data_IF_166578950173
#
_entry.id   IF_166578950173
#
_cell.length_a   1.000
_cell.length_b   1.000
_cell.length_c   1.000
_cell.angle_alpha   90.00
_cell.angle_beta   90.00
_cell.angle_gamma   90.00
#
_symmetry.space_group_name_H-M   'P 1'
#
loop_
_entity.id
_entity.type
_entity.pdbx_description
1 polymer ?
#
# COMPACT_ATOMS: atom_id res chain seq x y z
N UNK A 1 28.12 -18.47 -6.72
CA UNK A 1 27.42 -17.09 -6.65
C UNK A 1 27.05 -16.95 -5.15
N UNK A 2 27.54 -16.19 -4.23
CA UNK A 2 26.99 -16.15 -2.70
C UNK A 2 25.41 -15.47 -2.91
N UNK A 3 24.33 -16.51 -1.89
CA UNK A 3 22.97 -16.03 -2.10
C UNK A 3 23.14 -14.43 -1.24
N UNK A 4 22.30 -13.82 -2.43
CA UNK A 4 22.31 -12.28 -1.89
C UNK A 4 21.09 -12.23 -0.75
N UNK A 5 21.92 -11.02 -0.09
CA UNK A 5 21.60 -10.70 1.17
C UNK A 5 21.36 -9.34 1.36
N UNK A 6 21.59 -8.15 1.09
CA UNK A 6 21.52 -6.91 0.89
C UNK A 6 20.77 -6.21 -0.21
N UNK A 7 19.92 -5.50 0.20
CA UNK A 7 19.59 -4.53 -0.58
C UNK A 7 20.19 -2.71 -0.52
N UNK A 8 20.46 -2.49 -1.72
CA UNK A 8 20.92 -1.28 -1.95
C UNK A 8 19.45 -0.39 -2.31
N UNK A 9 19.21 0.80 -1.29
CA UNK A 9 18.71 2.26 -1.14
C UNK A 9 19.10 3.18 -1.54
N UNK A 10 18.42 3.63 -3.12
CA UNK A 10 18.94 4.38 -3.36
C UNK A 10 18.54 5.75 -3.34
N UNK A 11 19.62 7.03 -3.77
CA UNK A 11 18.83 8.30 -3.18
C UNK A 11 18.71 8.77 -4.74
N UNK A 12 17.75 9.57 -5.26
CA UNK A 12 17.84 9.84 -6.53
C UNK A 12 18.84 11.51 -6.81
N UNK A 13 18.61 12.40 -5.88
CA UNK A 13 19.46 13.46 -5.64
C UNK A 13 20.13 13.39 -5.37
N UNK A 14 21.13 12.50 -4.32
CA UNK A 14 22.04 12.13 -4.01
C UNK A 14 23.11 11.20 -4.11
N UNK A 15 24.54 10.80 -3.64
CA UNK A 15 24.61 9.52 -4.51
C UNK A 15 25.51 8.75 -3.04
N UNK A 16 24.76 8.92 -2.04
CA UNK A 16 24.59 8.85 -1.01
C UNK A 16 23.39 7.00 -0.85
N UNK A 17 24.55 6.31 -0.41
CA UNK A 17 23.52 4.71 -0.42
C UNK A 17 23.53 4.17 0.58
N UNK A 18 22.14 4.14 1.09
CA UNK A 18 21.86 3.46 2.31
C UNK A 18 21.75 1.83 1.94
N UNK A 19 21.99 0.83 2.94
CA UNK A 19 21.75 -0.55 2.19
C UNK A 19 21.01 -0.89 3.76
N UNK A 20 19.82 -2.01 3.16
CA UNK A 20 19.17 -2.84 4.16
C UNK A 20 19.42 -4.39 3.76
N UNK A 21 20.58 -4.55 5.13
CA UNK A 21 21.13 -6.32 5.54
C UNK A 21 19.48 -6.91 5.39
N UNK A 22 19.76 -8.46 4.73
CA UNK A 22 18.27 -9.21 5.06
C UNK A 22 18.98 -10.10 6.09
N UNK A 23 18.14 -11.04 6.69
CA UNK A 23 18.83 -11.82 8.07
C UNK A 23 18.22 -13.39 6.91
N UNK A 24 18.99 -14.68 6.17
CA UNK A 24 18.07 -16.06 6.37
C UNK A 24 17.99 -16.33 7.27
N UNK A 25 16.61 -17.15 7.19
CA UNK A 25 16.59 -17.38 8.62
C UNK A 25 15.84 -18.99 8.03
N UNK A 26 16.00 -20.30 8.09
CA UNK A 26 15.12 -21.49 8.43
C UNK A 26 13.73 -21.12 8.86
N UNK A 27 12.61 -22.01 7.80
CA UNK A 27 11.65 -22.05 8.09
C UNK A 27 11.73 -22.80 9.32
N UNK A 28 10.46 -23.48 10.36
CA UNK A 28 10.30 -23.96 11.54
C UNK A 28 8.44 -24.69 10.18
N UNK A 29 8.63 -24.19 9.85
CA UNK A 29 6.88 -24.51 9.08
C UNK A 29 6.70 -26.08 8.92
N UNK A 30 5.46 -26.58 9.34
CA UNK A 30 5.05 -27.75 8.88
C UNK A 30 4.64 -28.25 7.40
N UNK A 31 3.92 -27.24 7.23
CA UNK A 31 2.87 -26.79 5.77
C UNK A 31 4.00 -27.16 4.70
N UNK A 32 3.39 -28.55 3.69
CA UNK A 32 4.26 -28.78 2.86
C UNK A 32 5.11 -28.00 2.05
N UNK A 33 4.23 -27.05 1.46
CA UNK A 33 4.88 -25.93 0.25
C UNK A 33 5.92 -25.24 1.07
N UNK A 34 6.30 -25.23 2.38
CA UNK A 34 7.16 -24.03 3.24
C UNK A 34 8.55 -25.06 3.98
N UNK A 35 8.17 -26.48 3.65
CA UNK A 35 8.93 -27.46 4.65
C UNK A 35 10.17 -27.03 4.18
N UNK A 36 11.63 -26.87 4.88
CA UNK A 36 12.51 -27.06 4.28
C UNK A 36 13.07 -25.76 3.56
N UNK A 37 12.06 -24.56 3.60
CA UNK A 37 12.75 -23.40 2.91
C UNK A 37 12.85 -22.29 4.23
N UNK A 38 14.43 -21.26 3.51
CA UNK A 38 14.33 -20.16 4.65
C UNK A 38 13.60 -19.03 3.87
N UNK A 39 13.39 -18.22 4.59
CA UNK A 39 12.98 -16.62 4.98
C UNK A 39 13.78 -15.67 4.59
N UNK A 40 14.01 -14.39 3.90
CA UNK A 40 14.73 -13.58 3.36
C UNK A 40 14.01 -12.21 4.45
N UNK A 41 14.27 -12.18 5.57
CA UNK A 41 14.13 -11.19 6.45
C UNK A 41 14.81 -9.62 6.95
N UNK A 42 14.04 -8.70 6.05
CA UNK A 42 15.20 -7.32 6.79
C UNK A 42 15.91 -7.38 8.07
N UNK A 43 16.62 -6.94 8.12
CA UNK A 43 17.76 -7.17 9.55
C UNK A 43 17.15 -5.28 10.10
N UNK A 44 16.40 -5.29 10.88
CA UNK A 44 15.59 -3.99 11.47
C UNK A 44 14.87 -4.23 12.50
N UNK A 45 14.94 -3.46 13.58
CA UNK A 45 14.89 -2.83 14.66
C UNK A 45 13.46 -2.41 14.95
N UNK A 46 12.22 -3.51 15.10
CA UNK A 46 10.67 -2.33 14.81
C UNK A 46 10.35 -1.55 16.19
N UNK A 47 11.27 -2.01 16.65
CA UNK A 47 11.09 -1.05 18.29
C UNK A 47 11.80 -0.10 18.25
N UNK A 48 12.78 0.52 17.49
CA UNK A 48 13.34 1.77 17.51
C UNK A 48 12.19 2.57 16.58
N UNK A 49 10.95 2.15 16.38
CA UNK A 49 9.45 2.92 15.43
C UNK A 49 8.49 3.07 16.31
N UNK A 50 8.06 3.89 16.75
CA UNK A 50 6.55 4.50 16.93
C UNK A 50 5.59 4.85 15.48
N UNK A 51 4.67 3.63 16.06
CA UNK A 51 3.78 3.55 14.53
C UNK A 51 2.66 4.52 15.20
N UNK A 52 1.75 4.59 14.00
CA UNK A 52 0.54 5.82 14.43
C UNK A 52 -0.26 5.59 13.12
N UNK A 53 -1.80 5.08 12.95
CA UNK A 53 -2.98 5.50 11.89
C UNK A 53 -3.22 6.45 12.41
N UNK A 54 -3.80 7.09 11.56
CA UNK A 54 -4.57 8.55 11.09
C UNK A 54 -5.12 8.39 9.97
N UNK A 55 -6.44 9.52 10.13
CA UNK A 55 -7.44 9.78 8.72
C UNK A 55 -6.83 10.49 8.18
N UNK A 56 -6.34 10.67 7.31
CA UNK A 56 -5.54 11.86 6.39
C UNK A 56 -6.15 12.95 5.43
N UNK A 57 -7.40 12.51 5.13
CA UNK A 57 -8.32 12.86 4.42
C UNK A 57 -9.84 12.18 4.87
N UNK A 58 -11.14 12.81 4.49
CA UNK A 58 -12.68 11.99 3.71
C UNK A 58 -13.09 12.79 3.14
N UNK A 59 -13.81 12.69 2.44
CA UNK A 59 -14.71 13.06 1.21
C UNK A 59 -16.12 12.82 1.46
N UNK A 60 -17.02 13.45 1.52
CA UNK A 60 -18.21 13.24 1.74
C UNK A 60 -18.96 14.06 0.39
N UNK A 61 -20.11 12.91 0.07
CA UNK A 61 -21.44 14.02 -0.57
C UNK A 61 -22.42 14.34 0.31
N UNK A 62 -22.53 15.54 0.33
CA UNK A 62 -23.95 16.16 0.92
C UNK A 62 -24.95 16.40 -0.46
N UNK A 63 -26.30 16.26 0.05
CA UNK A 63 -27.09 16.91 -0.54
C UNK A 63 -27.86 17.78 0.00
N UNK A 64 -28.43 19.18 -0.09
CA UNK A 64 -28.92 19.93 0.92
C UNK A 64 -30.45 20.51 0.23
N UNK A 65 -31.05 20.54 1.03
CA UNK A 65 -32.83 20.98 0.66
C UNK A 65 -32.84 22.34 0.26
N UNK A 66 -32.32 23.30 0.40
CA UNK A 66 -31.83 24.52 0.24
C UNK A 66 -30.02 24.65 -0.79
N UNK A 67 -30.73 25.86 -1.14
CA UNK A 67 -29.75 25.95 -2.59
C UNK A 67 -28.57 26.88 -2.24
N UNK A 68 -27.37 26.90 -2.31
CA UNK A 68 -25.99 27.34 -1.16
C UNK A 68 -24.93 27.48 -2.18
N UNK A 69 -24.18 28.44 -1.63
CA UNK A 69 -22.58 28.74 -2.41
C UNK A 69 -21.94 28.54 -1.18
N UNK A 70 -20.64 28.19 -2.13
CA UNK A 70 -19.01 27.81 -1.93
C UNK A 70 -18.71 28.29 -0.62
N UNK A 71 -19.20 29.67 -0.49
CA UNK A 71 -18.56 30.56 0.68
C UNK A 71 -19.90 30.50 2.57
N UNK A 72 -20.78 29.66 1.71
CA UNK A 72 -21.60 30.37 2.77
C UNK A 72 -21.64 28.17 3.45
N UNK A 73 -21.35 27.47 2.90
CA UNK A 73 -20.76 25.67 3.54
C UNK A 73 -19.76 25.95 4.05
N UNK A 74 -18.51 26.61 3.33
CA UNK A 74 -17.31 27.11 3.96
C UNK A 74 -17.24 27.90 5.24
N UNK A 75 -18.14 28.76 5.91
CA UNK A 75 -18.72 29.28 6.93
C UNK A 75 -19.27 28.65 8.17
N UNK A 76 -19.71 27.78 7.80
CA UNK A 76 -20.17 26.91 8.82
C UNK A 76 -19.26 25.55 8.72
N UNK A 77 -18.03 25.00 8.08
CA UNK A 77 -17.04 24.59 8.34
C UNK A 77 -15.95 24.77 9.26
N UNK A 78 -15.98 26.27 8.81
CA UNK A 78 -14.82 26.85 10.05
C UNK A 78 -15.32 27.34 11.39
N UNK A 79 -16.47 27.24 11.77
CA UNK A 79 -16.95 26.45 12.79
C UNK A 79 -16.56 25.37 13.85
N UNK A 80 -16.16 24.41 13.12
CA UNK A 80 -16.01 23.38 13.92
C UNK A 80 -14.05 22.94 12.87
N UNK A 81 -14.11 23.06 11.72
CA UNK A 81 -12.68 22.79 11.69
C UNK A 81 -11.62 23.96 11.12
N UNK A 82 -10.39 23.75 11.70
CA UNK A 82 -9.05 24.44 12.09
C UNK A 82 -8.62 24.93 10.84
N UNK A 83 -9.04 24.31 9.09
CA UNK A 83 -8.71 24.29 8.28
C UNK A 83 -9.87 24.22 6.89
N UNK A 84 -9.98 25.16 5.90
CA UNK A 84 -10.70 25.36 5.01
C UNK A 84 -10.72 23.47 4.36
N UNK A 85 -11.69 23.38 4.11
CA UNK A 85 -12.33 22.13 2.99
C UNK A 85 -12.17 22.26 1.88
N UNK A 86 -12.25 21.32 0.73
CA UNK A 86 -11.97 21.33 -0.13
C UNK A 86 -13.53 20.87 -0.52
N UNK A 87 -14.57 21.86 -1.42
CA UNK A 87 -15.98 21.75 -1.92
C UNK A 87 -15.95 22.09 -3.13
N UNK A 88 -16.58 20.95 -3.88
CA UNK A 88 -16.89 20.42 -4.84
C UNK A 88 -18.22 20.55 -5.48
N UNK A 89 -18.57 21.65 -6.08
CA UNK A 89 -19.97 21.72 -6.44
C UNK A 89 -20.32 20.86 -7.30
N UNK A 90 -21.62 19.72 -7.15
CA UNK A 90 -22.06 19.21 -8.29
C UNK A 90 -23.49 19.84 -8.39
N UNK A 91 -23.27 19.96 -10.20
CA UNK A 91 -24.63 20.37 -10.72
C UNK A 91 -25.07 21.83 -10.03
N UNK A 92 -24.11 22.47 -10.60
CA UNK A 92 -24.28 24.31 -10.40
C UNK A 92 -25.01 24.76 -11.41
N UNK A 93 -25.69 25.33 -10.65
CA UNK A 93 -27.10 26.38 -10.98
C UNK A 93 -26.24 28.29 -11.76
N UNK A 94 -27.56 29.05 -11.84
CA UNK A 94 -26.83 30.56 -11.68
C UNK A 94 -25.93 30.71 -10.66
N UNK A 95 -25.12 31.72 -10.90
CA UNK A 95 -24.38 32.19 -9.56
C UNK A 95 -23.48 31.64 -8.96
N UNK A 96 -23.04 30.61 -9.90
CA UNK A 96 -22.53 29.18 -8.64
C UNK A 96 -23.01 28.62 -7.63
N UNK A 97 -24.56 28.53 -7.72
CA UNK A 97 -25.06 28.20 -6.83
C UNK A 97 -25.23 26.74 -6.43
N UNK A 98 -25.80 25.47 -5.83
CA UNK A 98 -25.79 24.22 -5.93
C UNK A 98 -26.32 24.02 -4.69
N UNK A 99 -27.21 22.60 -4.97
CA UNK A 99 -27.84 21.81 -3.57
C UNK A 99 -27.19 20.65 -3.32
N UNK A 100 -26.10 20.05 -4.09
CA UNK A 100 -25.09 19.04 -4.11
C UNK A 100 -24.22 19.72 -4.32
N UNK A 101 -23.12 18.65 -3.46
CA UNK A 101 -21.35 18.91 -3.34
C UNK A 101 -20.87 17.60 -2.84
N UNK A 102 -19.46 17.87 -3.12
CA UNK A 102 -18.52 17.43 -2.32
C UNK A 102 -17.60 17.75 -1.24
N UNK A 103 -17.42 17.49 -0.05
CA UNK A 103 -16.71 18.33 0.55
C UNK A 103 -15.63 17.38 1.22
N UNK A 104 -14.10 17.99 1.01
CA UNK A 104 -13.18 17.01 1.16
C UNK A 104 -12.55 17.69 2.98
N UNK A 105 -12.47 17.16 4.06
CA UNK A 105 -12.33 17.28 5.19
C UNK A 105 -10.60 16.63 5.08
N UNK A 106 -9.66 17.69 5.73
CA UNK A 106 -8.19 17.30 5.59
C UNK A 106 -8.03 17.27 7.16
N UNK A 107 -7.50 16.25 7.54
CA UNK A 107 -6.81 15.84 9.10
C UNK A 107 -7.82 15.62 10.06
N UNK A 108 -9.09 14.79 9.98
CA UNK A 108 -9.64 15.38 10.62
C UNK A 108 -9.35 14.73 12.41
N UNK A 109 -9.68 15.74 13.28
CA UNK A 109 -9.60 15.28 14.29
C UNK A 109 -10.03 13.85 15.22
N UNK A 110 -11.31 13.53 14.84
CA UNK A 110 -12.57 12.52 14.48
C UNK A 110 -13.18 12.69 13.69
N UNK A 111 -13.71 11.21 12.86
CA UNK A 111 -14.87 10.79 12.69
C UNK A 111 -16.41 11.17 12.82
N UNK A 112 -16.19 10.94 14.78
CA UNK A 112 -17.54 11.50 15.29
C UNK A 112 -17.54 13.67 15.11
N UNK A 113 -16.26 14.29 14.64
CA UNK A 113 -16.87 15.65 14.17
C UNK A 113 -17.07 15.59 12.94
N UNK A 114 -16.58 15.03 11.98
CA UNK A 114 -16.99 14.83 10.70
C UNK A 114 -18.87 14.66 10.79
N UNK A 115 -19.48 13.75 11.31
CA UNK A 115 -20.76 13.54 12.08
C UNK A 115 -20.96 15.01 12.48
N UNK A 116 -20.69 15.58 13.18
CA UNK A 116 -21.12 16.84 13.74
C UNK A 116 -21.27 17.77 12.37
N UNK A 117 -20.01 17.98 12.06
CA UNK A 117 -20.46 19.55 10.83
C UNK A 117 -21.00 18.64 9.93
N UNK A 118 -21.24 17.48 9.69
CA UNK A 118 -22.58 17.07 8.87
C UNK A 118 -24.34 17.04 9.31
N UNK A 119 -23.94 17.10 10.51
CA UNK A 119 -25.46 17.76 11.17
C UNK A 119 -25.49 19.06 11.37
N UNK A 120 -24.39 20.06 11.61
CA UNK A 120 -24.68 21.66 11.65
C UNK A 120 -24.78 22.01 10.21
N UNK A 121 -24.40 21.59 9.19
CA UNK A 121 -24.95 21.80 7.73
C UNK A 121 -25.74 21.55 7.19
N UNK A 122 -26.71 20.38 8.11
CA UNK A 122 -28.05 19.61 7.64
C UNK A 122 -28.60 20.42 8.59
N UNK A 123 -28.80 21.28 9.72
CA UNK A 123 -29.34 22.33 10.31
C UNK A 123 -29.44 23.55 9.68
N UNK A 124 -28.47 23.75 9.11
CA UNK A 124 -28.64 25.04 8.31
C UNK A 124 -28.71 25.63 6.92
N UNK A 125 -28.72 24.00 6.23
CA UNK A 125 -29.38 23.84 4.15
C UNK A 125 -30.34 23.23 4.35
N UNK A 126 -30.90 22.63 5.53
CA UNK A 126 -32.13 21.35 5.37
C UNK A 126 -31.05 19.72 4.76
N UNK A 127 -31.40 18.86 4.68
CA UNK A 127 -31.21 17.40 3.99
C UNK A 127 -31.74 16.77 4.06
N UNK A 128 -31.52 16.77 2.35
CA UNK A 128 -32.57 15.78 1.28
C UNK A 128 -32.21 13.78 1.63
N UNK A 129 -31.39 13.79 1.68
CA UNK A 129 -30.47 12.36 1.65
C UNK A 129 -29.25 12.42 2.67
N UNK A 130 -28.79 10.77 3.75
CA UNK A 130 -27.63 11.20 4.08
C UNK A 130 -26.47 11.67 3.27
N UNK A 131 -25.70 12.85 4.50
CA UNK A 131 -24.49 12.34 3.62
C UNK A 131 -23.52 11.08 3.38
N UNK A 132 -22.88 11.19 2.04
CA UNK A 132 -22.69 9.91 1.57
C UNK A 132 -21.49 10.03 1.75
N UNK A 133 -20.68 8.74 2.13
CA UNK A 133 -18.69 8.81 2.04
C UNK A 133 -18.53 8.35 0.79
N UNK A 134 -17.48 9.43 0.33
CA UNK A 134 -17.17 8.95 -1.25
C UNK A 134 -15.72 8.65 -1.31
N UNK A 135 -14.46 8.69 -0.57
CA UNK A 135 -13.45 8.29 -0.61
C UNK A 135 -13.12 8.72 1.07
N UNK A 136 -11.91 7.63 1.43
CA UNK A 136 -11.22 8.17 2.52
C UNK A 136 -9.82 7.50 2.69
N UNK A 137 -8.91 8.61 3.08
CA UNK A 137 -7.68 8.08 2.74
C UNK A 137 -7.47 7.67 4.52
N UNK A 138 -6.72 6.39 4.53
CA UNK A 138 -6.05 6.37 6.37
C UNK A 138 -4.22 6.49 5.88
N UNK A 139 -4.05 6.57 6.81
CA UNK A 139 -2.38 6.37 6.76
C UNK A 139 -2.22 5.75 8.10
N UNK A 140 -1.01 5.26 7.71
CA UNK A 140 -0.37 4.73 9.23
C UNK A 140 1.26 4.97 8.57
N UNK A 141 1.61 5.71 9.96
CA UNK A 141 3.23 6.64 10.42
C UNK A 141 3.83 4.98 11.21
N UNK A 142 5.41 5.33 10.68
CA UNK A 142 6.02 4.90 11.59
C UNK A 142 6.89 6.13 11.65
N UNK A 143 7.54 6.68 12.74
CA UNK A 143 8.84 6.84 13.43
C UNK A 143 9.67 7.30 14.12
N UNK A 144 10.52 6.95 13.32
CA UNK A 144 12.05 6.42 13.95
C UNK A 144 12.25 7.54 15.56
N UNK A 145 12.54 6.82 16.48
CA UNK A 145 12.35 6.80 18.02
C UNK A 145 14.06 7.80 18.17
N UNK A 146 14.96 7.65 17.57
CA UNK A 146 16.20 8.12 17.19
C UNK A 146 16.23 9.58 16.22
N UNK A 147 14.82 9.77 15.07
CA UNK A 147 14.74 10.88 14.51
C UNK A 147 15.78 10.66 13.52
N UNK A 148 17.07 10.09 13.46
CA UNK A 148 17.78 9.86 12.17
C UNK A 148 17.21 9.17 10.78
N UNK A 149 17.56 10.08 9.54
CA UNK A 149 17.41 9.67 8.37
C UNK A 149 17.58 8.18 7.97
N UNK A 150 18.81 7.88 8.49
CA UNK A 150 19.33 6.62 8.25
C UNK A 150 18.64 5.00 8.85
N UNK A 151 17.79 5.89 9.80
CA UNK A 151 16.91 4.92 10.78
C UNK A 151 15.72 5.10 9.67
N UNK A 152 14.72 5.90 9.50
CA UNK A 152 13.70 6.15 8.54
C UNK A 152 14.13 5.65 7.11
N UNK A 153 14.79 5.42 6.31
CA UNK A 153 15.90 5.19 5.06
C UNK A 153 15.41 3.72 5.36
N UNK A 154 15.95 2.56 6.09
CA UNK A 154 15.79 1.39 6.74
C UNK A 154 14.78 0.84 6.70
N UNK A 155 13.39 1.61 7.51
CA UNK A 155 12.14 1.59 7.39
C UNK A 155 11.42 1.11 6.18
N UNK A 156 11.35 2.68 5.12
CA UNK A 156 11.14 2.66 4.11
C UNK A 156 11.51 1.95 3.41
N UNK A 157 12.89 1.63 3.04
CA UNK A 157 13.48 0.29 2.16
C UNK A 157 12.72 -0.96 2.48
N UNK A 158 12.23 -0.87 3.64
CA UNK A 158 12.36 -2.82 4.44
C UNK A 158 10.22 -2.13 3.65
N UNK A 159 9.69 -1.53 4.08
CA UNK A 159 8.13 -1.43 3.96
C UNK A 159 7.94 -1.70 2.65
N UNK A 160 8.64 -0.79 1.51
CA UNK A 160 8.99 -1.01 -0.05
C UNK A 160 8.85 -2.21 -0.27
N UNK A 161 10.02 -3.20 0.06
CA UNK A 161 10.14 -4.25 -0.52
C UNK A 161 9.33 -5.27 -0.29
N UNK A 162 8.17 -5.06 1.42
CA UNK A 162 7.51 -6.71 1.64
C UNK A 162 5.83 -6.01 1.57
N UNK A 163 5.48 -4.77 1.58
CA UNK A 163 4.23 -4.75 1.15
C UNK A 163 3.64 -5.58 -0.26
N UNK A 164 2.53 -6.30 0.49
CA UNK A 164 1.54 -7.14 -0.57
C UNK A 164 0.49 -6.53 -0.48
N UNK A 165 -0.01 -6.95 -1.77
CA UNK A 165 -1.92 -6.71 -1.99
C UNK A 165 -2.01 -8.17 -3.01
N UNK A 166 -3.45 -8.41 -2.98
CA UNK A 166 -3.78 -9.33 -3.55
C UNK A 166 -4.53 -9.22 -4.64
N UNK A 167 -4.48 -8.01 -4.92
CA UNK A 167 -5.59 -7.20 -5.92
C UNK A 167 -4.75 -7.99 -7.30
N UNK A 168 -5.31 -7.83 -8.41
CA UNK A 168 -4.62 -8.05 -9.94
C UNK A 168 -3.86 -6.52 -10.25
N UNK A 169 -2.67 -6.16 -9.93
CA UNK A 169 -2.27 -4.66 -10.10
C UNK A 169 -1.59 -5.09 -11.54
N UNK A 170 -1.30 -6.18 -12.33
CA UNK A 170 -0.78 -6.63 -13.50
C UNK A 170 -1.36 -5.76 -14.62
N UNK A 171 -2.22 -6.83 -15.01
CA UNK A 171 -3.77 -6.64 -16.04
C UNK A 171 -3.63 -4.85 -16.53
N UNK A 172 -3.75 -3.96 -15.43
CA UNK A 172 -3.83 -2.83 -15.62
C UNK A 172 -2.69 -2.38 -15.71
N UNK A 173 -1.93 -1.57 -16.56
CA UNK A 173 -0.90 -0.77 -16.82
C UNK A 173 -0.56 0.43 -15.32
N UNK A 174 -1.92 0.82 -14.80
CA UNK A 174 -1.41 2.12 -14.50
C UNK A 174 -2.01 1.56 -12.70
N UNK A 175 -2.51 0.37 -12.97
CA UNK A 175 -2.20 -0.31 -11.12
C UNK A 175 -1.03 -0.50 -10.83
N UNK A 176 0.18 -0.69 -11.56
CA UNK A 176 1.39 -1.18 -11.69
C UNK A 176 2.25 -0.32 -10.49
N UNK A 177 3.03 -1.43 -9.48
CA UNK A 177 4.11 -0.41 -8.98
C UNK A 177 4.94 0.02 -9.88
N UNK A 178 4.95 1.47 -9.31
CA UNK A 178 5.94 3.03 -10.08
C UNK A 178 5.70 3.65 -8.72
N UNK A 179 6.94 4.98 -9.21
CA UNK A 179 7.61 5.92 -8.80
C UNK A 179 6.95 6.65 -9.71
N UNK A 180 6.86 8.29 -9.20
CA UNK A 180 6.53 9.46 -10.02
C UNK A 180 7.53 10.16 -9.64
N UNK A 181 8.49 11.29 -10.37
CA UNK A 181 9.85 11.38 -9.97
C UNK A 181 9.10 12.88 -9.76
N UNK A 182 8.56 13.64 -9.00
CA UNK A 182 8.26 15.26 -9.47
C UNK A 182 7.35 15.31 -10.98
N UNK A 183 6.73 15.14 -11.24
CA UNK A 183 6.18 15.54 -12.54
C UNK A 183 6.70 14.91 -13.73
N UNK A 184 8.03 14.34 -13.57
CA UNK A 184 8.96 13.82 -15.25
C UNK A 184 8.58 12.66 -15.15
N UNK A 185 7.76 12.38 -15.70
CA UNK A 185 7.55 10.27 -16.27
C UNK A 185 7.46 9.63 -15.29
N UNK A 186 6.41 9.04 -15.37
CA UNK A 186 6.10 7.52 -14.15
C UNK A 186 7.09 6.54 -14.73
N UNK A 187 8.04 6.10 -14.06
CA UNK A 187 8.53 5.18 -13.83
C UNK A 187 8.07 3.50 -13.05
N UNK A 188 8.10 3.04 -13.60
CA UNK A 188 7.79 1.41 -13.38
C UNK A 188 8.58 0.88 -13.12
N UNK A 189 8.29 0.04 -11.83
CA UNK A 189 9.39 -0.64 -10.88
C UNK A 189 9.82 -2.26 -11.28
N UNK A 190 9.07 -2.61 -11.85
CA UNK A 190 9.01 -3.84 -13.28
C UNK A 190 9.10 -3.73 -14.17
N UNK A 191 9.59 -4.82 -15.41
CA UNK A 191 8.81 -4.49 -16.73
C UNK A 191 7.43 -5.03 -16.95
N UNK A 192 7.32 -4.89 -18.17
CA UNK A 192 5.92 -4.70 -18.99
C UNK A 192 5.60 -6.60 -18.55
N UNK A 193 4.51 -7.09 -18.12
CA UNK A 193 4.15 -8.89 -18.29
C UNK A 193 4.08 -9.31 -19.73
N UNK A 194 3.78 -8.57 -20.33
CA UNK A 194 3.05 -9.27 -22.03
C UNK A 194 3.62 -9.00 -23.12
N UNK A 195 4.66 -8.42 -23.17
CA UNK A 195 5.57 -8.33 -24.54
C UNK A 195 5.87 -9.52 -24.92
N UNK A 196 5.71 -10.29 -25.97
CA UNK A 196 6.32 -11.51 -25.94
C UNK A 196 7.67 -11.60 -26.64
N UNK A 197 8.40 -10.71 -26.53
CA UNK A 197 9.74 -10.12 -26.55
C UNK A 197 10.58 -10.17 -25.61
N UNK A 198 10.08 -10.09 -24.26
CA UNK A 198 10.44 -9.23 -23.25
C UNK A 198 10.27 -10.71 -22.08
N UNK A 199 9.41 -11.82 -21.91
CA UNK A 199 9.09 -12.43 -20.98
C UNK A 199 10.33 -12.93 -20.21
N UNK A 200 11.82 -12.81 -20.73
CA UNK A 200 12.48 -13.28 -20.43
C UNK A 200 13.39 -11.57 -19.21
N UNK A 201 12.27 -10.54 -19.52
CA UNK A 201 12.81 -9.47 -18.42
C UNK A 201 12.31 -9.31 -17.20
N UNK A 202 11.08 -9.93 -17.07
CA UNK A 202 10.45 -10.13 -16.09
C UNK A 202 10.95 -11.23 -15.09
N UNK A 203 12.03 -11.94 -15.33
CA UNK A 203 12.80 -12.83 -14.69
C UNK A 203 14.39 -12.43 -14.97
N UNK A 204 14.63 -11.34 -15.45
CA UNK A 204 15.86 -10.92 -14.99
C UNK A 204 15.99 -9.87 -14.16
N UNK A 205 16.96 -10.38 -12.96
CA UNK A 205 17.25 -8.64 -12.02
C UNK A 205 17.54 -7.71 -11.94
N UNK A 206 17.49 -7.67 -13.08
CA UNK A 206 18.65 -6.27 -13.50
C UNK A 206 17.73 -5.80 -14.79
N UNK A 207 16.63 -6.07 -14.75
CA UNK A 207 15.40 -5.22 -15.26
C UNK A 207 14.28 -4.69 -14.61
N UNK A 208 14.47 -4.91 -13.20
CA UNK A 208 13.71 -4.10 -12.03
C UNK A 208 14.34 -2.85 -11.18
N UNK A 209 13.65 -2.41 -10.90
CA UNK A 209 14.29 -0.83 -10.45
C UNK A 209 13.90 -0.90 -8.59
N UNK A 210 14.94 -0.74 -8.26
CA UNK A 210 14.80 -0.50 -6.71
C UNK A 210 14.10 1.25 -6.44
N UNK A 211 12.79 1.12 -6.04
CA UNK A 211 12.28 2.57 -5.66
C UNK A 211 13.52 3.37 -4.62
N UNK A 212 13.43 4.94 -5.39
CA UNK A 212 14.66 5.89 -4.66
C UNK A 212 13.69 6.03 -3.22
N UNK A 213 14.35 6.12 -2.22
CA UNK A 213 14.45 6.52 -0.69
C UNK A 213 13.73 8.06 -1.13
N UNK A 214 14.18 9.34 -1.83
CA UNK A 214 13.45 10.74 -1.84
C UNK A 214 12.54 10.30 -2.68
N UNK A 215 11.72 9.33 -2.95
CA UNK A 215 10.67 9.00 -3.90
C UNK A 215 9.24 8.47 -3.32
N UNK A 216 7.77 8.25 -3.75
CA UNK A 216 6.76 8.33 -3.60
C UNK A 216 6.78 6.88 -4.36
N UNK A 217 6.68 5.85 -3.80
CA UNK A 217 6.34 4.53 -4.60
C UNK A 217 4.45 4.77 -4.59
N UNK A 218 3.91 4.09 -5.60
CA UNK A 218 2.42 4.07 -5.35
C UNK A 218 2.05 2.92 -6.15
N UNK A 219 0.74 2.39 -5.85
CA UNK A 219 0.33 0.68 -6.29
C UNK A 219 -1.27 1.52 -6.46
N UNK A 220 -1.54 1.24 -7.15
CA UNK A 220 -3.22 1.45 -8.35
C UNK A 220 -3.06 2.84 -8.63
N UNK A 221 -4.04 3.22 -9.59
CA UNK A 221 -4.30 3.86 -10.77
C UNK A 221 -4.82 5.36 -9.85
N UNK A 222 -4.25 6.43 -10.13
CA UNK A 222 -4.85 7.39 -9.56
C UNK A 222 -6.03 7.68 -9.92
N UNK A 223 -7.19 7.93 -8.92
CA UNK A 223 -8.54 7.84 -8.55
C UNK A 223 -8.72 6.73 -8.52
N UNK A 224 -8.56 5.38 -8.34
CA UNK A 224 -8.87 4.14 -8.61
C UNK A 224 -9.28 3.85 -7.03
N UNK A 225 -10.53 2.54 -7.65
CA UNK A 225 -11.44 2.35 -5.87
C UNK A 225 -10.29 2.30 -5.00
N UNK A 226 -9.18 2.07 -5.30
CA UNK A 226 -8.14 1.62 -4.02
C UNK A 226 -6.62 1.98 -4.89
N UNK A 227 -5.95 3.12 -4.03
CA UNK A 227 -4.78 3.51 -4.49
C UNK A 227 -3.47 3.48 -3.09
N UNK A 228 -2.81 3.40 -3.21
CA UNK A 228 -1.53 3.18 -1.98
C UNK A 228 -0.60 3.83 -2.31
N UNK A 229 0.28 4.45 -1.25
CA UNK A 229 1.26 5.69 -1.39
C UNK A 229 2.12 5.13 -0.32
N UNK A 230 3.26 4.92 -0.40
CA UNK A 230 4.68 4.45 0.39
C UNK A 230 5.45 5.41 0.18
N UNK A 231 6.03 6.42 1.20
CA UNK A 231 7.18 7.57 0.77
C UNK A 231 7.81 7.88 2.35
N UNK A 232 8.93 8.39 2.23
CA UNK A 232 9.71 9.38 3.16
C UNK A 232 8.82 10.74 3.21
N UNK A 233 8.06 10.70 4.22
CA UNK A 233 7.04 11.57 4.61
C UNK A 233 8.42 13.31 5.37
N UNK A 234 8.77 14.11 4.80
CA UNK A 234 9.93 15.05 4.77
C UNK A 234 9.31 16.23 5.15
N UNK A 235 8.42 16.62 4.23
CA UNK A 235 7.91 17.64 3.72
C UNK A 235 6.35 17.50 3.77
N UNK A 236 5.51 18.82 4.51
CA UNK A 236 3.94 18.92 4.58
C UNK A 236 3.24 20.25 4.02
N UNK A 237 2.54 19.54 3.33
CA UNK A 237 1.33 21.43 2.72
C UNK A 237 1.99 21.51 1.65
N UNK A 238 1.61 20.85 0.32
CA UNK A 238 2.37 21.76 -0.77
C UNK A 238 1.09 22.72 -0.90
N UNK A 239 1.75 23.50 -0.99
CA UNK A 239 0.87 24.84 -1.46
C UNK A 239 0.56 24.81 -2.99
N UNK A 240 -0.04 25.18 -3.95
CA UNK A 240 -0.17 25.37 -5.29
C UNK A 240 0.93 25.61 -5.81
N UNK A 241 1.43 27.54 -5.32
CA UNK A 241 2.58 27.92 -5.79
C UNK A 241 3.67 27.08 -5.63
N UNK A 242 4.11 26.09 -4.81
CA UNK A 242 5.02 25.41 -4.56
C UNK A 242 5.66 26.06 -3.12
N UNK A 243 4.85 26.47 -2.54
CA UNK A 243 5.79 26.81 -1.29
C UNK A 243 5.30 25.22 -0.17
N UNK A 244 6.12 24.59 0.70
CA UNK A 244 5.90 23.49 1.21
C UNK A 244 6.82 23.70 2.45
N UNK A 245 5.93 23.19 3.70
CA UNK A 245 6.54 23.07 5.02
C UNK A 245 7.81 21.74 5.07
N UNK A 246 8.74 22.54 5.19
CA UNK A 246 9.38 20.98 6.20
C UNK A 246 9.24 20.77 7.13
N UNK A 247 8.85 19.30 7.61
CA UNK A 247 8.90 19.07 8.92
C UNK A 247 10.51 18.65 10.19
N UNK A 248 9.68 19.19 10.72
CA UNK A 248 10.72 18.85 11.85
C UNK A 248 11.37 17.66 12.31
N UNK A 249 12.38 17.54 12.70
CA UNK A 249 12.83 16.09 12.87
C UNK A 249 12.45 15.00 13.44
N UNK A 250 11.32 15.95 14.13
CA UNK A 250 10.16 14.47 15.41
C UNK A 250 9.25 14.01 14.15
N UNK A 251 8.70 15.10 13.67
CA UNK A 251 7.80 14.81 12.36
C UNK A 251 8.03 14.19 11.00
N UNK A 252 9.10 14.18 10.98
CA UNK A 252 9.56 12.88 9.33
C UNK A 252 9.27 11.65 10.27
N UNK A 253 9.29 10.55 9.14
CA UNK A 253 7.88 9.71 9.18
C UNK A 253 8.05 8.65 7.97
N UNK A 254 8.39 7.31 7.86
CA UNK A 254 7.85 7.02 6.89
C UNK A 254 6.36 6.51 7.20
N UNK A 255 5.81 6.84 5.63
CA UNK A 255 4.31 6.80 5.36
C UNK A 255 3.51 5.92 4.53
N UNK A 256 2.83 5.26 4.91
CA UNK A 256 1.63 4.15 4.18
C UNK A 256 0.37 4.42 4.09
N UNK A 257 0.22 4.71 3.07
CA UNK A 257 -1.26 5.78 2.90
C UNK A 257 -2.00 4.55 1.93
N UNK A 258 -3.43 4.48 2.05
CA UNK A 258 -4.58 3.49 1.53
C UNK A 258 -5.85 4.54 0.99
N UNK A 259 -6.04 4.99 0.00
CA UNK A 259 -7.00 5.58 -0.67
C UNK A 259 -8.50 4.36 -0.94
N UNK A 260 -9.11 4.61 -0.54
CA UNK A 260 -10.84 3.89 -0.88
C UNK A 260 -11.79 4.78 -1.45
N UNK A 261 -12.25 4.22 -1.90
CA UNK A 261 -13.65 4.87 -3.20
C UNK A 261 -14.60 3.33 -3.32
N UNK A 262 -15.62 4.01 -3.71
CA UNK A 262 -16.61 3.94 -4.17
C UNK A 262 -17.04 1.96 -3.58
N UNK A 263 -16.97 0.79 -4.13
CA UNK A 263 -17.49 0.13 -4.41
C UNK A 263 -16.86 -0.98 -2.45
N UNK A 264 -15.03 -0.40 -2.56
CA UNK A 264 -14.45 -0.96 -1.66
C UNK A 264 -14.88 -0.46 -0.50
N UNK A 265 -15.78 0.99 -0.33
CA UNK A 265 -15.77 1.11 0.98
C UNK A 265 -17.17 0.57 1.50
N UNK A 266 -17.76 0.22 0.38
CA UNK A 266 -19.32 -0.94 0.77
C UNK A 266 -18.33 -2.07 1.49
N UNK A 267 -17.54 -2.55 0.61
CA UNK A 267 -17.27 -4.09 1.26
C UNK A 267 -16.36 -3.76 2.77
N UNK A 268 -16.03 -2.53 3.19
CA UNK A 268 -15.30 -2.60 4.70
C UNK A 268 -16.50 -1.89 5.30
N UNK A 269 -17.81 -1.51 5.07
CA UNK A 269 -18.36 -1.18 5.73
C UNK A 269 -18.48 0.40 6.09
N UNK A 270 -18.48 0.95 5.15
CA UNK A 270 -18.37 2.34 5.02
C UNK A 270 -19.29 2.80 4.03
N UNK A 271 -20.15 3.45 3.85
CA UNK A 271 -21.52 3.56 3.25
C UNK A 271 -21.24 5.47 3.14
N UNK A 272 -22.05 5.94 4.45
CA UNK A 272 -22.76 7.37 4.62
C UNK A 272 -21.95 7.40 6.25
N UNK A 273 -22.12 8.84 6.86
CA UNK A 273 -21.05 9.32 7.78
C UNK A 273 -22.30 8.42 8.94
N UNK A 274 -23.48 7.77 9.31
CA UNK A 274 -23.75 7.07 10.08
C UNK A 274 -22.58 5.94 10.72
N UNK A 275 -22.36 5.13 9.31
CA UNK A 275 -21.42 3.98 9.37
C UNK A 275 -20.28 4.08 9.95
N UNK A 276 -19.50 5.38 9.79
CA UNK A 276 -18.58 5.85 10.22
C UNK A 276 -18.26 5.45 12.06
N UNK A 277 -19.26 5.58 12.37
CA UNK A 277 -19.49 5.01 13.94
C UNK A 277 -19.24 3.83 14.12
N UNK A 278 -19.37 2.93 13.33
CA UNK A 278 -19.45 1.34 13.91
C UNK A 278 -18.06 0.87 13.08
N UNK A 279 -17.33 1.43 12.12
CA UNK A 279 -16.38 1.06 11.32
C UNK A 279 -15.44 1.03 12.50
N UNK A 280 -14.27 -0.39 12.12
CA UNK A 280 -13.38 -1.06 12.48
C UNK A 280 -12.01 -0.74 11.75
N UNK A 281 -11.22 0.35 11.73
CA UNK A 281 -9.65 0.59 11.40
C UNK A 281 -8.71 -0.99 11.29
N UNK A 282 -9.02 -1.57 12.18
CA UNK A 282 -8.15 -3.04 12.30
C UNK A 282 -8.74 -3.71 11.51
N UNK A 283 -10.04 -3.68 10.87
CA UNK A 283 -10.58 -4.50 9.53
C UNK A 283 -9.32 -3.98 8.35
N UNK A 284 -8.96 -2.89 8.08
CA UNK A 284 -8.11 -2.77 6.84
C UNK A 284 -6.80 -3.55 6.94
N UNK A 285 -6.47 -3.69 8.06
CA UNK A 285 -4.83 -4.61 8.17
C UNK A 285 -4.57 -5.48 6.75
N UNK A 286 -5.90 -6.45 7.25
CA UNK A 286 -5.79 -8.01 6.49
C UNK A 286 -5.80 -7.68 4.80
N UNK A 287 -6.60 -6.24 4.76
CA UNK A 287 -6.37 -6.19 2.92
C UNK A 287 -5.68 -5.15 2.67
N UNK A 288 -5.47 -4.26 3.16
CA UNK A 288 -4.81 -2.87 2.54
C UNK A 288 -3.36 -2.66 3.39
N UNK A 289 -3.08 -3.36 4.75
CA UNK A 289 -1.70 -2.85 5.81
C UNK A 289 -1.27 -4.20 5.39
N UNK A 290 -0.65 -5.00 4.35
CA UNK A 290 -0.47 -6.79 4.47
C UNK A 290 1.44 -6.71 4.15
N UNK A 291 2.01 -7.09 5.09
CA UNK A 291 3.04 -7.25 4.35
C UNK A 291 3.63 -9.09 4.81
N UNK A 292 4.82 -9.43 3.75
CA UNK A 292 4.77 -10.55 3.66
C UNK A 292 6.52 -10.75 3.49
N UNK A 293 7.19 -11.21 3.71
CA UNK A 293 8.26 -11.84 3.71
C UNK A 293 8.51 -13.22 2.08
N UNK A 294 9.19 -13.22 1.46
CA UNK A 294 9.88 -14.52 0.53
C UNK A 294 10.85 -15.75 1.09
N UNK A 295 9.87 -16.52 0.42
CA UNK A 295 10.92 -18.19 0.79
C UNK A 295 11.68 -18.27 -0.14
N UNK A 296 13.15 -19.28 -0.25
CA UNK A 296 13.48 -20.01 -0.87
C UNK A 296 13.99 -21.53 -0.39
N UNK A 297 14.03 -22.32 -1.60
CA UNK A 297 14.43 -23.64 -1.38
C UNK A 297 15.81 -23.45 -1.69
N UNK A 298 16.83 -23.41 -0.79
CA UNK A 298 18.17 -23.63 -1.23
C UNK A 298 19.01 -24.76 -0.57
N UNK A 299 19.40 -25.70 -1.54
CA UNK A 299 20.26 -26.90 -0.06
C UNK A 299 21.39 -26.55 -0.75
N UNK A 300 22.03 -27.09 0.27
CA UNK A 300 23.31 -27.42 0.87
C UNK A 300 24.11 -28.55 0.07
N UNK A 301 25.28 -27.86 -0.93
CA UNK A 301 26.19 -29.07 -1.13
C UNK A 301 25.20 -29.53 -2.65
N UNK A 302 24.95 -28.69 -3.41
CA UNK A 302 24.15 -29.10 -4.72
C UNK A 302 24.54 -30.07 -5.90
N UNK A 303 23.89 -30.80 -6.35
CA UNK A 303 24.10 -31.87 -7.64
C UNK A 303 23.36 -30.45 -8.39
N UNK A 304 24.32 -31.08 -9.82
CA UNK A 304 24.56 -29.92 -11.11
C UNK A 304 22.95 -29.29 -11.18
N UNK A 305 21.97 -30.26 -11.57
CA UNK A 305 20.66 -30.17 -11.52
C UNK A 305 19.88 -28.50 -10.02
N UNK A 306 20.29 -28.65 -8.68
CA UNK A 306 19.95 -28.52 -7.96
C UNK A 306 20.71 -26.77 -8.01
N UNK A 307 21.65 -27.06 -8.58
CA UNK A 307 22.97 -26.00 -8.32
C UNK A 307 22.51 -24.99 -9.57
N UNK A 308 21.36 -25.46 -10.51
CA UNK A 308 21.09 -24.45 -11.09
C UNK A 308 19.46 -24.37 -10.61
N UNK A 309 18.80 -24.97 -9.89
CA UNK A 309 17.08 -24.43 -8.99
C UNK A 309 18.54 -23.14 -7.72
N UNK A 310 19.34 -23.48 -7.17
CA UNK A 310 20.29 -22.12 -6.29
C UNK A 310 20.07 -20.79 -7.22
N UNK A 311 20.74 -21.02 -8.40
CA UNK A 311 21.21 -20.09 -9.49
C UNK A 311 19.53 -19.35 -9.44
N UNK A 312 18.39 -20.09 -9.73
CA UNK A 312 17.32 -19.70 -9.60
C UNK A 312 16.86 -18.96 -8.41
N UNK A 313 17.28 -19.41 -7.15
CA UNK A 313 17.04 -18.93 -5.85
C UNK A 313 17.57 -17.50 -6.04
N UNK A 314 19.07 -17.16 -5.88
CA UNK A 314 19.35 -16.29 -6.12
C UNK A 314 19.00 -14.94 -6.87
N UNK A 315 18.86 -15.55 -8.23
CA UNK A 315 17.76 -14.14 -9.07
C UNK A 315 16.63 -13.98 -8.50
N UNK A 316 15.98 -14.98 -8.14
CA UNK A 316 14.68 -13.93 -6.83
C UNK A 316 14.81 -13.65 -5.93
N UNK A 317 15.84 -13.69 -5.57
CA UNK A 317 16.48 -12.69 -4.12
C UNK A 317 16.86 -11.88 -4.75
N UNK A 318 17.36 -11.89 -5.58
CA UNK A 318 18.35 -10.66 -6.33
C UNK A 318 16.93 -9.64 -6.78
N UNK A 319 15.62 -10.13 -7.37
CA UNK A 319 14.80 -9.34 -7.88
C UNK A 319 14.03 -8.56 -6.54
N UNK A 320 13.84 -9.95 -5.49
CA UNK A 320 13.28 -9.29 -4.30
C UNK A 320 14.03 -7.89 -3.43
N UNK A 321 15.29 -7.87 -3.12
CA UNK A 321 16.43 -7.12 -2.69
C UNK A 321 16.00 -5.66 -3.52
N UNK A 322 15.80 -5.92 -5.48
CA UNK A 322 15.99 -4.62 -5.92
C UNK A 322 15.07 -3.98 -5.79
N UNK A 323 13.31 -4.52 -5.98
CA UNK A 323 12.07 -3.91 -6.42
C UNK A 323 11.11 -4.56 -5.25
N UNK A 324 11.14 -5.53 -4.35
CA UNK A 324 10.19 -6.08 -3.49
C UNK A 324 9.26 -6.98 -4.20
N UNK A 325 8.66 -7.26 -3.17
CA UNK A 325 8.37 -8.89 -3.20
C UNK A 325 6.79 -8.95 -4.14
N UNK A 326 6.40 -7.90 -4.75
CA UNK A 326 5.67 -7.69 -5.98
C UNK A 326 6.20 -7.82 -7.33
N UNK A 327 7.38 -7.41 -7.21
CA UNK A 327 8.17 -7.55 -8.38
C UNK A 327 8.58 -9.32 -8.27
N UNK A 328 8.77 -9.96 -7.46
CA UNK A 328 9.11 -11.56 -7.23
C UNK A 328 7.90 -11.88 -7.84
N UNK A 329 6.43 -11.60 -6.91
CA UNK A 329 5.86 -12.03 -7.77
C UNK A 329 4.96 -11.85 -9.26
N UNK A 330 5.88 -11.35 -9.93
CA UNK A 330 5.86 -10.85 -11.13
C UNK A 330 7.06 -12.28 -11.65
N UNK A 331 7.87 -12.17 -11.45
CA UNK A 331 8.85 -12.70 -11.44
C UNK A 331 8.83 -14.44 -11.84
N UNK A 332 8.01 -15.10 -10.75
CA UNK A 332 7.62 -16.28 -9.91
C UNK A 332 6.08 -16.47 -10.92
N UNK A 333 5.43 -15.50 -11.54
CA UNK A 333 4.10 -15.93 -12.54
C UNK A 333 4.50 -16.41 -13.46
N UNK A 334 5.97 -14.95 -13.99
CA UNK A 334 6.56 -15.49 -15.54
C UNK A 334 7.43 -16.95 -15.40
N UNK A 335 7.59 -16.58 -14.48
CA UNK A 335 8.24 -18.39 -14.26
C UNK A 335 7.38 -19.60 -14.72
N UNK A 336 6.62 -19.40 -13.86
CA UNK A 336 5.47 -20.51 -13.88
C UNK A 336 4.56 -20.84 -15.28
N UNK A 337 4.14 -19.38 -16.01
CA UNK A 337 4.21 -19.20 -17.35
C UNK A 337 5.04 -20.07 -18.64
N UNK A 338 6.24 -20.02 -18.68
CA UNK A 338 7.15 -20.46 -19.12
C UNK A 338 7.12 -21.82 -19.05
N UNK A 339 6.97 -22.31 -17.56
CA UNK A 339 7.05 -23.91 -17.03
C UNK A 339 6.23 -24.66 -17.80
N UNK A 340 5.23 -23.89 -17.72
CA UNK A 340 3.55 -24.15 -18.58
C UNK A 340 4.20 -24.58 -20.03
N UNK A 341 4.12 -23.65 -20.57
CA UNK A 341 4.65 -23.80 -22.20
C UNK A 341 5.60 -24.84 -22.35
N UNK A 342 6.57 -24.95 -21.84
CA UNK A 342 7.41 -25.96 -22.28
C UNK A 342 6.81 -27.41 -21.72
N UNK A 343 6.07 -27.46 -20.86
CA UNK A 343 5.22 -28.52 -19.93
C UNK A 343 4.66 -29.07 -21.56
N UNK A 344 4.09 -28.05 -21.89
CA UNK A 344 2.92 -27.98 -22.84
C UNK A 344 3.30 -28.47 -24.18
N UNK A 345 4.93 -28.44 -24.69
CA UNK A 345 5.23 -28.99 -25.64
C UNK A 345 5.77 -29.89 -25.36
N UNK A 346 6.41 -30.39 -23.94
CA UNK A 346 7.05 -31.75 -23.74
C UNK A 346 6.14 -32.63 -23.84
N UNK A 347 5.05 -32.35 -23.10
CA UNK A 347 3.67 -33.13 -23.04
C UNK A 347 3.25 -33.74 -24.11
N UNK A 348 2.46 -32.91 -25.31
CA UNK A 348 2.67 -33.14 -26.38
C UNK A 348 3.73 -34.43 -27.65
N UNK A 349 4.94 -33.90 -27.19
CA UNK A 349 5.74 -34.94 -27.86
C UNK A 349 5.78 -36.13 -26.87
N UNK A 350 5.80 -36.60 -26.08
CA UNK A 350 5.54 -37.82 -25.00
C UNK A 350 4.40 -38.39 -25.32
N UNK A 351 3.64 -38.02 -26.05
CA UNK A 351 1.94 -38.10 -25.88
C UNK A 351 2.38 -38.73 -27.59
N UNK A 352 2.88 -38.26 -28.42
CA UNK A 352 3.58 -38.90 -29.55
C UNK A 352 4.45 -40.12 -29.64
N UNK A 353 4.92 -40.36 -28.34
CA UNK A 353 6.00 -41.18 -28.59
C UNK A 353 5.26 -42.82 -27.40
N UNK A 354 3.86 -42.39 -26.99
CA UNK A 354 3.02 -43.67 -26.31
C UNK A 354 3.74 -43.37 -24.78
N UNK A 355 3.99 -42.39 -24.65
CA UNK A 355 5.24 -42.73 -23.07
C UNK A 355 4.12 -41.95 -22.11
N UNK A 356 4.17 -42.36 -20.53
CA UNK A 356 3.25 -41.91 -19.64
C UNK A 356 3.73 -40.47 -19.16
N UNK A 357 2.93 -39.80 -19.44
CA UNK A 357 2.56 -38.25 -19.18
C UNK A 357 3.39 -37.74 -17.88
N UNK A 358 4.53 -36.89 -18.25
CA UNK A 358 4.73 -35.96 -16.83
C UNK A 358 4.00 -35.26 -16.17
N UNK A 359 4.48 -35.16 -14.87
CA UNK A 359 3.59 -34.62 -14.21
C UNK A 359 3.49 -32.85 -14.23
N UNK A 360 2.48 -32.39 -14.43
CA UNK A 360 2.06 -31.13 -14.60
C UNK A 360 2.91 -29.76 -13.83
N UNK A 361 3.45 -29.19 -14.42
CA UNK A 361 3.77 -28.11 -13.40
C UNK A 361 3.10 -27.37 -12.72
N UNK A 362 3.02 -27.51 -11.29
CA UNK A 362 1.97 -26.22 -10.60
C UNK A 362 0.92 -27.09 -10.15
N UNK A 363 0.64 -28.34 -9.82
CA UNK A 363 0.14 -29.19 -9.19
C UNK A 363 -0.01 -29.34 -7.81
N UNK A 364 1.51 -29.14 -7.57
CA UNK A 364 1.71 -28.62 -5.95
C UNK A 364 1.67 -27.19 -5.25
N UNK A 365 1.81 -26.08 -6.28
CA UNK A 365 1.92 -24.95 -5.92
C UNK A 365 0.54 -24.27 -5.51
N UNK A 366 0.15 -24.57 -4.26
CA UNK A 366 -1.40 -23.96 -4.09
C UNK A 366 -1.28 -22.34 -3.53
N UNK A 367 0.16 -21.78 -3.24
CA UNK A 367 0.38 -20.19 -3.25
C UNK A 367 1.50 -19.95 -3.13
N UNK A 368 1.26 -18.57 -3.65
CA UNK A 368 3.20 -18.02 -3.56
C UNK A 368 4.01 -18.42 -2.27
N UNK A 369 5.15 -18.21 -2.43
CA UNK A 369 5.92 -18.82 -1.52
C UNK A 369 6.64 -17.68 -1.08
N UNK A 370 5.75 -17.13 -0.16
CA UNK A 370 5.46 -16.14 0.71
C UNK A 370 5.05 -16.32 2.21
N UNK A 371 5.69 -15.95 3.18
CA UNK A 371 4.69 -15.87 4.93
C UNK A 371 4.48 -13.87 5.20
N UNK A 372 3.56 -14.28 5.94
CA UNK A 372 3.16 -13.14 6.40
C UNK A 372 4.15 -12.63 7.35
N UNK A 373 4.55 -11.15 7.18
CA UNK A 373 5.70 -10.61 8.44
C UNK A 373 5.02 -10.22 9.87
N UNK A 374 4.58 -11.17 10.27
CA UNK A 374 4.27 -11.19 11.88
C UNK A 374 3.52 -10.04 12.47
N UNK A 375 5.09 -9.62 12.78
CA UNK A 375 5.37 -8.58 13.68
C UNK A 375 5.52 -7.37 13.09
N UNK A 376 5.84 -6.60 11.77
CA UNK A 376 5.39 -5.30 11.41
C UNK A 376 3.63 -5.46 11.09
N UNK A 377 2.86 -6.58 11.04
CA UNK A 377 1.69 -6.42 10.59
C UNK A 377 1.11 -5.94 11.68
N UNK A 378 1.41 -6.62 13.21
CA UNK A 378 1.14 -6.51 14.45
C UNK A 378 1.24 -5.10 15.01
N UNK A 379 2.72 -4.57 14.32
CA UNK A 379 2.79 -2.88 14.64
C UNK A 379 1.53 -2.22 14.03
N UNK A 380 1.45 -2.43 12.85
CA UNK A 380 0.13 -1.57 11.80
C UNK A 380 -1.04 -2.42 12.82
N UNK A 381 -1.30 -3.70 13.18
CA UNK A 381 -2.74 -3.78 13.58
C UNK A 381 -2.83 -2.92 15.09
N UNK A 382 -1.72 -2.85 16.03
CA UNK A 382 -1.64 -2.17 17.17
C UNK A 382 -2.23 -0.62 16.86
N UNK A 383 -1.45 0.07 15.70
CA UNK A 383 -1.40 1.51 15.19
C UNK A 383 -3.00 1.89 15.14
N UNK A 384 -3.56 0.68 14.07
CA UNK A 384 -4.91 0.60 13.93
C UNK A 384 -6.04 0.58 15.13
N UNK A 385 -5.73 -0.25 16.13
CA UNK A 385 -6.44 -0.41 16.82
C UNK A 385 -7.08 0.79 18.08
N UNK A 386 -5.34 1.49 18.32
CA UNK A 386 -5.12 2.46 18.83
C UNK A 386 -6.20 3.90 17.97
N UNK A 387 -6.66 3.88 17.20
CA UNK A 387 -7.36 4.63 15.95
C UNK A 387 -8.65 4.45 16.67
N UNK A 388 -9.17 3.13 16.31
CA UNK A 388 -10.22 2.56 16.97
C UNK A 388 -10.43 3.34 17.99
N UNK A 389 -9.75 3.11 19.36
CA UNK A 389 -9.80 3.33 20.66
C UNK A 389 -9.86 4.78 20.34
N UNK A 390 -9.19 5.42 19.91
CA UNK A 390 -9.97 6.98 19.58
C UNK A 390 -11.12 7.82 19.25
N UNK A 391 -11.37 6.86 18.07
CA UNK A 391 -12.43 7.00 17.57
C UNK A 391 -13.53 6.93 18.74
N UNK A 392 -13.94 5.42 18.98
CA UNK A 392 -14.74 5.23 20.20
C UNK A 392 -14.75 5.95 20.96
N UNK A 393 -13.56 6.73 21.71
CA UNK A 393 -13.65 7.76 22.84
C UNK A 393 -14.55 9.15 22.49
N UNK A 394 -14.28 9.97 20.80
CA UNK A 394 -14.73 10.44 20.33
C UNK A 394 -16.00 10.82 20.11
N UNK A 395 -16.95 9.39 19.80
CA UNK A 395 -18.02 9.21 20.13
C UNK A 395 -18.90 9.69 20.97
N UNK A 396 -18.21 8.49 22.13
CA UNK A 396 -18.97 8.51 23.32
C UNK A 396 -18.98 10.27 23.99
N UNK A 397 -18.20 11.06 23.95
CA UNK A 397 -17.73 12.47 24.37
C UNK A 397 -18.80 13.17 23.41
N UNK A 398 -19.44 13.15 22.10
CA UNK A 398 -20.48 13.59 21.52
C UNK A 398 -22.10 13.09 21.68
N UNK A 399 -22.03 11.95 22.34
CA UNK A 399 -23.02 11.39 22.51
C UNK A 399 -23.31 11.45 23.63
N UNK A 400 -22.52 12.39 24.59
CA UNK A 400 -22.71 12.83 25.71
C UNK A 400 -22.40 12.62 26.71
N UNK A 401 -21.96 10.79 27.02
CA UNK A 401 -21.62 10.01 27.56
C UNK A 401 -20.31 10.23 28.13
N UNK A 402 -20.03 10.26 29.72
CA UNK A 402 -18.97 10.68 30.41
C UNK A 402 -18.17 9.34 30.26
N UNK A 403 -16.53 9.75 29.87
CA UNK A 403 -15.75 8.89 29.34
C UNK A 403 -14.98 8.11 30.89
#
# INVERSE_FOLDING_TARGET
MPFPTTAILPLRQSTTRYTLPHQLTPLTNTQARLVGRSVLKPAIDLDAYRFRAVVDWIEIECHFASVTQHRHVQTVLRGHLDRNSAITPLQCGDGLTFSKCKIRIQEPVSLALVATVCDALADRYGQVTAPVVKQIEISVDAYPRDQKDATRALMLGAVQRTFWTDRDIWSDKRDRPRIDPAHRRVRFLSPEPDKKKDERSACNPEMHYAPPLDSTMYVGAEHAVIFHRIMDKVIDRQHPTGHHYKLTDAEKRVRIEVCLADWELEQVGITDVASLRTFRFTSLQKRFFQFKLPTFALTKNPTARQAGMNHLEAMRAQTYLTSGILALGLFDRTMDLRQMKLWKKHARRIAKLSRPMPKRPGDDRLAAPAISWAEINRKVNVALQKLDEREASAWRQREGVKV
#
